data_IF_601382664533
#
_entry.id   IF_601382664533
#
_cell.length_a   1.000
_cell.length_b   1.000
_cell.length_c   1.000
_cell.angle_alpha   90.00
_cell.angle_beta   90.00
_cell.angle_gamma   90.00
#
_symmetry.space_group_name_H-M   'P 1'
#
loop_
_entity.id
_entity.type
_entity.pdbx_description
1 polymer ?
#
# COMPACT_ATOMS: atom_id res chain seq x y z
N UNK A 1 -4.27 13.53 -6.58
CA UNK A 1 -3.38 13.48 -5.48
C UNK A 1 -2.93 14.70 -4.65
N UNK A 2 -3.90 14.91 -4.06
CA UNK A 2 -3.70 15.25 -2.81
C UNK A 2 -2.47 15.55 -2.23
N UNK A 3 -1.98 16.07 -1.46
CA UNK A 3 -0.60 16.19 -0.02
C UNK A 3 -1.01 16.91 0.49
N UNK A 4 -0.57 15.95 2.02
CA UNK A 4 -0.91 16.57 3.34
C UNK A 4 0.76 16.73 4.00
N UNK A 5 0.72 17.55 4.75
CA UNK A 5 2.06 17.85 5.20
C UNK A 5 1.59 18.60 6.61
N UNK A 6 1.93 17.63 7.54
CA UNK A 6 2.54 18.25 9.30
C UNK A 6 3.92 18.76 9.40
N UNK A 7 3.58 20.11 10.09
CA UNK A 7 4.50 20.24 10.95
C UNK A 7 5.28 20.46 12.29
N UNK A 8 3.96 19.69 13.02
CA UNK A 8 3.86 19.42 14.73
C UNK A 8 3.33 17.90 14.75
N UNK A 9 3.13 17.52 15.51
CA UNK A 9 2.56 16.14 15.90
C UNK A 9 0.96 16.44 15.86
N UNK A 10 0.89 15.07 14.69
CA UNK A 10 -0.64 15.55 14.41
C UNK A 10 -1.30 14.10 14.17
N UNK A 11 -2.58 14.39 14.29
CA UNK A 11 -3.67 13.20 14.72
C UNK A 11 -4.37 12.68 13.09
N UNK A 12 -4.60 12.17 12.39
CA UNK A 12 -5.41 12.34 10.80
C UNK A 12 -6.15 10.24 11.44
N UNK A 13 -6.36 10.01 12.01
CA UNK A 13 -6.81 8.86 12.57
C UNK A 13 -7.82 8.90 13.13
N UNK A 14 -7.74 10.30 14.64
CA UNK A 14 -8.84 10.20 15.01
C UNK A 14 -9.03 11.85 15.33
N UNK A 15 -8.66 12.44 14.52
CA UNK A 15 -8.52 14.05 14.50
C UNK A 15 -9.85 14.99 14.91
N UNK A 16 -9.20 16.21 16.23
CA UNK A 16 -10.55 16.85 16.95
C UNK A 16 -10.15 18.03 16.36
N UNK A 17 -11.86 17.98 16.10
CA UNK A 17 -12.31 19.28 15.50
C UNK A 17 -12.18 20.14 16.59
N UNK A 18 -12.27 21.73 15.96
CA UNK A 18 -12.21 23.06 17.00
C UNK A 18 -12.88 23.89 16.34
N UNK A 19 -13.31 24.93 17.54
CA UNK A 19 -15.34 26.37 16.45
C UNK A 19 -14.03 27.41 16.52
N UNK A 20 -14.36 27.89 15.59
CA UNK A 20 -13.38 29.54 15.25
C UNK A 20 -14.62 30.30 14.92
N UNK A 21 -14.57 31.45 14.74
CA UNK A 21 -15.49 32.38 13.83
C UNK A 21 -14.64 32.82 12.89
N UNK A 22 -15.66 33.32 11.54
CA UNK A 22 -14.83 33.36 10.41
C UNK A 22 -14.54 34.71 10.57
N UNK A 23 -13.45 35.43 10.13
CA UNK A 23 -12.72 36.38 10.01
C UNK A 23 -12.18 36.88 8.71
N UNK A 24 -12.23 35.79 8.00
CA UNK A 24 -12.35 36.58 6.23
C UNK A 24 -12.99 35.33 5.52
N UNK A 25 -14.09 35.62 4.84
CA UNK A 25 -14.46 35.61 3.44
C UNK A 25 -14.97 35.75 2.51
N UNK A 26 -13.86 35.86 1.21
CA UNK A 26 -14.59 36.20 -0.08
C UNK A 26 -14.37 35.22 -1.24
N UNK A 27 -14.24 35.30 -2.63
CA UNK A 27 -13.89 34.18 -3.11
C UNK A 27 -13.04 33.11 -3.53
N UNK A 28 -11.97 33.43 -2.59
CA UNK A 28 -10.66 32.94 -2.81
C UNK A 28 -10.36 31.98 -1.45
N UNK A 29 -10.61 32.98 -0.22
CA UNK A 29 -10.70 32.24 1.13
C UNK A 29 -11.44 32.45 1.58
N UNK A 30 -11.88 31.12 2.78
CA UNK A 30 -12.38 32.10 4.53
C UNK A 30 -11.17 31.39 5.51
N UNK A 31 -11.26 32.33 6.58
CA UNK A 31 -10.20 32.14 7.54
C UNK A 31 -11.32 31.77 9.18
N UNK A 32 -11.21 30.29 9.38
CA UNK A 32 -11.55 30.84 10.85
C UNK A 32 -10.79 30.86 12.04
N UNK A 33 -10.91 31.19 13.61
CA UNK A 33 -10.04 31.32 14.31
C UNK A 33 -10.88 31.57 15.61
N UNK A 34 -9.96 31.10 16.76
CA UNK A 34 -10.54 30.78 17.68
C UNK A 34 -9.86 32.15 18.89
N UNK A 35 -8.85 32.45 18.35
CA UNK A 35 -8.04 33.45 18.87
C UNK A 35 -6.66 32.59 19.34
N UNK A 36 -6.50 31.79 19.17
CA UNK A 36 -5.63 30.78 19.81
C UNK A 36 -5.03 30.22 18.60
N UNK A 37 -5.91 29.72 17.39
CA UNK A 37 -5.60 28.52 16.05
C UNK A 37 -6.19 29.86 15.18
N UNK A 38 -5.98 30.10 14.37
CA UNK A 38 -6.29 29.63 12.63
C UNK A 38 -6.14 28.47 11.59
N UNK A 39 -7.43 28.69 10.61
CA UNK A 39 -7.49 27.52 10.17
C UNK A 39 -7.97 28.54 8.56
N UNK A 40 -7.39 28.11 7.41
CA UNK A 40 -7.50 29.32 6.42
C UNK A 40 -7.65 27.88 5.34
N UNK A 41 -8.93 28.37 4.93
CA UNK A 41 -9.78 27.40 3.33
C UNK A 41 -9.31 27.93 2.32
N UNK A 42 -8.56 27.53 1.17
CA UNK A 42 -8.40 28.00 0.15
C UNK A 42 -8.92 27.15 -1.17
N UNK A 43 -9.79 28.10 -2.31
CA UNK A 43 -10.54 27.84 -3.51
C UNK A 43 -10.57 28.77 -4.16
N UNK A 44 -11.39 28.18 -5.00
CA UNK A 44 -11.74 29.02 -6.12
C UNK A 44 -13.41 29.11 -6.42
N UNK A 45 -13.70 30.40 -6.49
CA UNK A 45 -15.13 30.51 -6.67
C UNK A 45 -15.93 30.54 -5.52
N UNK A 46 -15.46 30.92 -4.74
CA UNK A 46 -16.19 30.43 -3.26
C UNK A 46 -17.21 31.63 -2.80
N UNK A 47 -18.43 31.06 -2.42
CA UNK A 47 -19.86 31.95 -2.38
C UNK A 47 -20.30 31.74 -0.94
N UNK A 48 -20.86 32.91 -0.38
CA UNK A 48 -21.61 32.58 0.75
C UNK A 48 -23.04 33.30 1.10
N UNK A 49 -23.81 32.43 2.10
CA UNK A 49 -24.82 32.63 2.30
C UNK A 49 -24.89 34.27 3.50
N UNK A 50 -25.86 34.85 3.23
CA UNK A 50 -25.53 36.22 4.43
C UNK A 50 -24.82 36.10 6.02
N UNK A 51 -25.29 34.80 6.23
CA UNK A 51 -24.80 34.27 7.46
C UNK A 51 -23.19 33.56 7.60
N UNK A 52 -22.72 34.07 6.21
CA UNK A 52 -21.14 33.20 5.81
C UNK A 52 -21.67 31.87 5.86
N UNK A 53 -22.53 31.13 5.63
CA UNK A 53 -22.27 29.59 5.33
C UNK A 53 -21.87 29.72 3.92
N UNK A 54 -21.13 28.70 3.55
CA UNK A 54 -20.19 28.41 2.48
C UNK A 54 -21.30 27.77 1.49
N UNK A 55 -21.67 28.11 0.37
CA UNK A 55 -22.69 27.36 -0.52
C UNK A 55 -22.42 27.01 -1.63
N UNK A 56 -21.12 27.54 -2.16
CA UNK A 56 -20.61 26.95 -3.35
C UNK A 56 -19.34 27.44 -3.74
N UNK A 57 -18.69 27.00 -4.96
CA UNK A 57 -17.05 26.59 -5.21
C UNK A 57 -16.86 25.89 -4.59
N UNK A 58 -15.29 25.22 -5.24
CA UNK A 58 -14.38 23.96 -4.44
C UNK A 58 -13.41 25.05 -3.88
N UNK A 59 -13.13 24.02 -2.61
CA UNK A 59 -12.25 24.08 -1.68
C UNK A 59 -10.85 23.32 -2.37
N UNK A 60 -9.32 24.47 -2.07
CA UNK A 60 -8.37 23.00 -2.62
C UNK A 60 -7.23 23.22 -1.81
N UNK A 61 -7.12 24.07 -0.43
CA UNK A 61 -6.34 23.73 0.27
C UNK A 61 -6.54 24.23 1.35
N UNK A 62 -5.87 23.91 2.61
CA UNK A 62 -5.75 23.95 3.69
C UNK A 62 -4.60 24.42 4.64
N UNK A 63 -4.32 25.38 5.28
CA UNK A 63 -3.47 25.67 5.78
C UNK A 63 -4.14 25.86 7.65
N UNK A 64 -3.61 25.24 8.82
CA UNK A 64 -3.26 25.39 9.60
C UNK A 64 -2.13 26.01 10.64
N UNK A 65 -2.41 27.86 11.08
CA UNK A 65 -1.54 28.09 12.07
C UNK A 65 -2.08 27.85 13.83
N UNK A 66 -0.88 28.07 14.62
CA UNK A 66 -0.75 27.89 16.12
C UNK A 66 -0.94 29.28 16.51
N UNK A 67 -0.93 29.79 17.99
CA UNK A 67 -1.15 31.30 18.39
C UNK A 67 0.03 32.25 18.17
N UNK A 68 1.29 31.66 17.86
CA UNK A 68 2.47 32.35 17.94
C UNK A 68 2.57 32.27 15.84
N UNK A 69 1.70 32.37 15.16
CA UNK A 69 1.32 32.42 13.69
C UNK A 69 2.64 31.10 12.60
N UNK A 70 3.41 30.31 13.34
CA UNK A 70 3.41 28.97 12.81
C UNK A 70 2.63 27.81 12.49
N UNK A 71 2.73 27.81 10.72
CA UNK A 71 2.23 26.52 10.28
C UNK A 71 2.26 25.19 11.47
N UNK A 72 1.30 24.48 11.41
CA UNK A 72 0.65 23.37 12.44
C UNK A 72 0.79 22.40 11.23
N UNK A 73 0.22 22.32 10.42
CA UNK A 73 0.07 21.74 8.83
C UNK A 73 -0.21 22.33 8.02
N UNK A 74 -0.24 21.78 6.96
CA UNK A 74 -1.01 22.46 5.41
C UNK A 74 -1.54 20.47 4.67
N UNK A 75 -2.66 21.27 3.27
CA UNK A 75 -3.23 20.19 2.62
C UNK A 75 -3.25 21.02 1.33
N UNK A 76 -3.36 20.52 0.18
CA UNK A 76 -3.48 21.12 -1.40
C UNK A 76 -3.40 20.32 -2.41
N UNK A 77 -4.06 20.62 -3.26
CA UNK A 77 -3.73 19.86 -4.41
C UNK A 77 -5.39 18.88 -4.59
N UNK A 78 -5.70 18.54 -2.82
CA UNK A 78 -7.41 18.06 -3.49
C UNK A 78 -8.59 19.03 -4.12
N UNK A 79 -9.56 18.24 -4.45
CA UNK A 79 -10.78 18.87 -4.75
C UNK A 79 -11.99 18.96 -3.87
N UNK A 80 -12.29 19.78 -3.01
CA UNK A 80 -13.83 18.84 -2.33
C UNK A 80 -14.85 20.37 -2.23
N UNK A 81 -16.46 19.97 -3.04
CA UNK A 81 -16.59 20.79 -3.31
C UNK A 81 -17.21 22.14 -1.56
N UNK A 82 -17.53 23.09 -1.83
CA UNK A 82 -17.11 24.13 -0.63
C UNK A 82 -18.45 23.60 0.29
N UNK A 83 -19.51 23.78 -0.09
CA UNK A 83 -20.70 23.23 1.13
C UNK A 83 -20.65 21.56 1.67
N UNK A 84 -19.46 20.73 1.00
CA UNK A 84 -19.69 19.44 1.70
C UNK A 84 -18.14 19.72 2.67
N UNK A 85 -17.14 21.05 2.33
CA UNK A 85 -16.27 21.27 3.65
C UNK A 85 -17.49 22.08 4.88
N UNK A 86 -18.74 23.24 4.39
CA UNK A 86 -19.59 23.68 5.24
C UNK A 86 -20.11 22.68 6.24
N UNK A 87 -20.81 21.68 5.19
CA UNK A 87 -21.89 20.32 6.21
C UNK A 87 -20.61 19.96 6.66
N UNK A 88 -19.36 19.41 6.33
CA UNK A 88 -18.65 18.53 7.52
C UNK A 88 -18.48 19.83 8.82
N UNK A 89 -17.57 20.64 8.99
CA UNK A 89 -17.95 21.57 9.54
C UNK A 89 -19.02 21.87 10.58
N UNK A 90 -20.20 21.59 9.95
CA UNK A 90 -21.14 22.28 10.85
C UNK A 90 -21.71 20.85 11.92
N UNK A 91 -21.48 19.34 11.04
CA UNK A 91 -21.66 18.17 11.57
C UNK A 91 -20.43 18.33 13.11
N UNK A 92 -19.75 18.66 12.53
CA UNK A 92 -18.19 18.42 13.93
C UNK A 92 -17.32 17.42 13.57
N UNK A 93 -17.77 16.92 12.40
CA UNK A 93 -17.06 15.68 11.21
C UNK A 93 -15.67 15.93 10.36
N UNK A 94 -14.11 16.22 10.90
CA UNK A 94 -13.57 15.76 10.77
C UNK A 94 -12.48 15.09 10.02
N UNK A 95 -13.17 14.15 10.27
CA UNK A 95 -13.13 12.52 9.97
C UNK A 95 -13.52 12.45 8.57
N UNK A 96 -14.70 12.93 8.17
CA UNK A 96 -15.29 12.45 7.01
C UNK A 96 -15.43 13.39 6.21
N UNK A 97 -14.24 14.98 6.32
CA UNK A 97 -13.97 15.80 5.87
C UNK A 97 -12.88 15.13 4.85
N UNK A 98 -11.43 14.85 6.02
CA UNK A 98 -10.53 14.35 5.52
C UNK A 98 -10.77 12.85 4.57
N UNK A 99 -11.58 12.19 4.27
CA UNK A 99 -12.03 10.92 3.63
C UNK A 99 -12.33 11.77 2.49
N UNK A 100 -13.36 12.58 2.43
CA UNK A 100 -13.32 13.51 1.27
C UNK A 100 -12.45 13.74 0.91
N UNK A 101 -12.09 14.55 1.18
CA UNK A 101 -10.13 14.94 0.43
C UNK A 101 -9.41 14.49 0.21
N UNK A 102 -9.29 13.29 1.01
CA UNK A 102 -8.02 12.30 0.41
C UNK A 102 -8.61 10.78 0.15
N UNK A 103 -9.28 10.61 -0.94
CA UNK A 103 -9.83 9.76 -1.48
C UNK A 103 -9.77 8.74 -2.68
N UNK A 104 -8.45 9.67 -3.10
CA UNK A 104 -7.46 9.40 -3.87
C UNK A 104 -6.23 8.66 -3.68
N UNK A 105 -5.12 8.41 -4.99
CA UNK A 105 -3.68 8.20 -4.62
C UNK A 105 -3.23 9.45 -4.08
N UNK A 106 -2.87 9.87 -2.68
CA UNK A 106 -2.59 10.99 -2.12
C UNK A 106 -0.86 10.81 -1.64
N UNK A 107 -0.56 11.86 -1.10
CA UNK A 107 0.79 11.76 -0.33
C UNK A 107 0.55 12.41 0.76
N UNK A 108 1.21 11.63 2.16
CA UNK A 108 1.32 12.31 3.36
C UNK A 108 2.32 12.27 4.30
N UNK A 109 2.85 13.48 4.33
CA UNK A 109 4.47 13.69 5.17
C UNK A 109 3.75 14.37 6.69
N UNK A 110 4.44 13.07 7.28
CA UNK A 110 4.39 13.34 8.94
C UNK A 110 5.88 14.30 9.27
N UNK A 111 6.01 14.99 10.88
CA UNK A 111 6.22 15.88 11.19
C UNK A 111 7.59 15.21 11.89
N UNK A 112 8.45 16.19 12.21
CA UNK A 112 9.48 15.10 13.04
C UNK A 112 9.43 14.93 14.42
N UNK A 113 8.16 14.49 14.76
CA UNK A 113 7.09 14.16 16.04
C UNK A 113 6.57 12.96 15.88
N UNK A 114 6.16 12.26 17.03
CA UNK A 114 5.29 11.71 16.81
C UNK A 114 4.00 11.93 16.10
N UNK A 115 3.65 11.32 15.19
CA UNK A 115 2.29 11.65 14.17
C UNK A 115 1.39 9.94 13.77
N UNK A 116 0.21 10.57 14.30
CA UNK A 116 -0.90 9.07 13.84
C UNK A 116 -1.26 9.68 12.35
N UNK A 117 -0.95 9.02 11.48
CA UNK A 117 -1.00 9.16 9.76
C UNK A 117 -2.40 7.98 9.10
N UNK A 118 -2.99 8.92 8.32
CA UNK A 118 -3.55 8.19 7.64
C UNK A 118 -3.28 8.44 5.50
N UNK A 119 -3.73 7.25 5.05
CA UNK A 119 -3.40 7.41 3.97
C UNK A 119 -5.08 7.29 3.20
N UNK A 120 -5.79 7.07 4.08
CA UNK A 120 -7.59 6.71 3.61
C UNK A 120 -7.43 6.21 2.53
N UNK A 121 -8.02 6.75 1.48
CA UNK A 121 -8.82 5.27 0.35
C UNK A 121 -7.91 6.03 -1.03
N UNK A 122 -7.37 4.76 -1.59
CA UNK A 122 -6.16 5.01 -2.90
C UNK A 122 -5.25 4.50 -2.41
N UNK A 123 -4.07 4.59 -3.41
CA UNK A 123 -2.60 4.35 -3.46
C UNK A 123 -1.69 5.32 -3.15
N UNK A 124 -1.53 5.05 -1.93
CA UNK A 124 -0.84 6.40 -1.31
C UNK A 124 0.60 6.29 -0.84
N UNK A 125 0.77 7.60 -0.78
CA UNK A 125 2.52 7.42 -0.44
C UNK A 125 2.89 7.99 1.01
N UNK A 126 3.18 7.25 1.93
CA UNK A 126 3.17 8.26 3.49
C UNK A 126 4.53 8.45 3.66
N UNK A 127 5.35 9.23 4.02
CA UNK A 127 6.96 9.52 4.96
C UNK A 127 5.71 10.04 5.90
N UNK A 128 6.39 9.56 7.24
CA UNK A 128 6.00 9.67 8.93
C UNK A 128 6.89 10.84 8.90
N UNK A 129 8.56 10.84 8.68
CA UNK A 129 8.94 11.44 9.32
C UNK A 129 10.02 10.29 10.30
N UNK A 130 10.20 11.78 11.41
CA UNK A 130 10.88 10.92 12.59
C UNK A 130 10.28 10.35 13.92
N UNK A 131 10.26 9.93 14.75
CA UNK A 131 9.85 9.81 16.17
C UNK A 131 9.20 8.47 16.05
N UNK A 132 8.02 8.21 17.03
CA UNK A 132 7.20 7.17 16.84
C UNK A 132 5.41 7.82 16.37
N UNK A 133 5.80 6.95 15.58
CA UNK A 133 4.48 6.75 14.13
C UNK A 133 3.68 6.03 14.11
N UNK A 134 2.10 5.99 14.30
CA UNK A 134 1.04 5.25 13.73
C UNK A 134 0.61 5.36 12.66
N UNK A 135 0.89 4.62 11.42
CA UNK A 135 0.68 4.65 9.89
C UNK A 135 -0.42 3.84 9.94
N UNK A 136 -1.59 4.41 9.23
CA UNK A 136 -2.63 3.98 8.62
C UNK A 136 -2.78 3.81 7.20
N UNK A 137 -2.25 2.64 6.33
CA UNK A 137 -1.97 2.69 4.41
C UNK A 137 -3.82 3.35 4.38
N UNK A 138 -5.16 3.13 5.17
CA UNK A 138 -6.47 3.02 4.79
C UNK A 138 -6.47 1.83 3.73
N UNK A 139 -7.65 2.24 2.30
CA UNK A 139 -7.50 1.18 1.45
C UNK A 139 -7.43 1.43 0.07
N UNK A 140 -6.32 0.42 -0.23
CA UNK A 140 -5.63 0.61 -1.70
C UNK A 140 -4.24 -0.28 -1.68
N UNK A 141 -3.53 0.62 -2.45
CA UNK A 141 -2.12 0.26 -2.33
C UNK A 141 -0.92 0.69 -1.97
N UNK A 142 -0.71 0.78 -0.57
CA UNK A 142 0.10 2.03 0.06
C UNK A 142 1.52 1.86 0.23
N UNK A 143 2.28 2.49 0.51
CA UNK A 143 3.72 2.77 0.54
C UNK A 143 4.45 3.86 1.36
N UNK A 144 5.04 2.60 2.90
CA UNK A 144 5.89 4.11 3.60
C UNK A 144 7.07 4.07 3.14
N UNK A 145 7.62 5.39 3.27
CA UNK A 145 8.78 6.12 2.43
C UNK A 145 9.66 5.86 3.53
N UNK A 146 10.81 5.47 3.42
CA UNK A 146 12.26 5.93 4.41
C UNK A 146 12.97 6.15 3.96
N UNK A 147 14.00 6.90 4.18
CA UNK A 147 15.12 7.27 3.60
C UNK A 147 16.11 6.33 4.77
N UNK A 148 17.54 5.97 3.83
CA UNK A 148 18.32 4.73 4.26
C UNK A 148 18.15 3.33 3.81
N UNK A 149 18.82 2.74 4.22
CA UNK A 149 18.93 1.38 3.65
C UNK A 149 18.20 0.60 4.66
N UNK A 150 17.42 -0.84 3.59
CA UNK A 150 16.59 -1.14 5.01
C UNK A 150 17.37 -2.67 6.08
N UNK A 151 18.75 -2.47 5.87
CA UNK A 151 19.83 -2.88 6.67
C UNK A 151 19.61 -1.84 7.89
N UNK A 152 19.41 -0.48 8.18
CA UNK A 152 19.60 0.25 9.17
C UNK A 152 18.21 0.29 10.01
N UNK A 153 17.43 -0.48 9.57
CA UNK A 153 16.07 -0.96 10.21
C UNK A 153 16.11 -2.48 11.26
N UNK A 154 15.27 -2.65 11.83
CA UNK A 154 14.83 -3.92 12.36
C UNK A 154 13.15 -3.69 12.22
N UNK A 155 12.67 -4.81 11.21
CA UNK A 155 11.63 -5.27 11.17
C UNK A 155 10.86 -6.44 11.53
N UNK A 156 9.54 -6.06 11.99
CA UNK A 156 8.66 -7.17 13.24
C UNK A 156 7.75 -7.21 12.72
N UNK A 157 7.04 -8.58 12.12
CA UNK A 157 5.79 -8.27 11.88
C UNK A 157 4.78 -9.40 12.71
N UNK A 158 4.11 -8.81 13.54
CA UNK A 158 2.89 -9.33 14.41
C UNK A 158 1.43 -9.13 13.96
N UNK A 159 0.58 -9.97 14.00
CA UNK A 159 -0.58 -9.88 13.83
C UNK A 159 -1.21 -9.03 12.75
N UNK A 160 -0.37 -8.89 11.46
CA UNK A 160 -0.17 -8.05 10.30
C UNK A 160 -0.38 -6.68 10.45
N UNK A 161 0.55 -5.94 11.59
CA UNK A 161 1.23 -5.26 11.75
C UNK A 161 2.59 -5.06 11.99
N UNK A 162 2.60 -4.13 10.78
CA UNK A 162 4.48 -3.79 10.73
C UNK A 162 4.89 -3.28 11.80
N UNK A 163 6.04 -3.36 12.73
CA UNK A 163 6.37 -2.99 13.41
C UNK A 163 8.34 -2.34 12.77
N UNK A 164 8.34 -1.01 12.69
CA UNK A 164 9.76 -0.60 11.85
C UNK A 164 10.49 -0.02 12.83
N UNK A 165 11.51 -0.60 13.37
CA UNK A 165 12.82 0.65 14.14
C UNK A 165 14.08 0.78 13.54
N UNK A 166 14.38 2.38 13.37
CA UNK A 166 15.67 2.63 12.46
C UNK A 166 16.42 2.35 14.02
N UNK A 167 17.93 1.68 13.85
CA UNK A 167 19.28 1.48 14.55
C UNK A 167 19.43 2.21 15.36
N UNK A 168 19.19 3.75 14.92
CA UNK A 168 19.46 4.23 15.67
C UNK A 168 18.64 5.37 16.82
N UNK A 169 17.52 4.32 16.69
CA UNK A 169 16.62 4.84 17.42
C UNK A 169 15.32 5.96 16.99
N UNK A 170 15.67 6.83 15.85
CA UNK A 170 15.31 8.44 15.81
C UNK A 170 13.81 7.49 14.76
N UNK A 171 13.44 6.33 14.79
CA UNK A 171 12.36 6.26 14.13
C UNK A 171 11.62 4.91 14.38
N UNK A 172 10.50 4.41 15.23
CA UNK A 172 9.75 3.62 15.54
C UNK A 172 8.50 3.49 15.20
N UNK A 173 7.91 2.87 14.24
CA UNK A 173 6.48 3.22 13.53
C UNK A 173 5.66 1.35 14.30
N UNK A 174 4.29 1.87 13.98
CA UNK A 174 3.54 0.93 13.90
C UNK A 174 2.74 1.23 12.52
N UNK A 175 2.75 0.03 11.44
CA UNK A 175 2.21 0.30 10.20
C UNK A 175 1.29 -0.68 10.20
N UNK A 176 0.12 -0.45 9.65
CA UNK A 176 -1.52 -0.94 9.69
C UNK A 176 -1.78 -0.73 7.81
N UNK A 177 -2.00 -1.75 7.05
CA UNK A 177 -2.58 -1.89 6.47
C UNK A 177 -1.58 -0.77 5.22
N UNK A 178 -0.24 -1.22 5.22
CA UNK A 178 0.07 -0.93 4.01
C UNK A 178 1.58 -2.15 3.63
N UNK A 179 1.24 -1.99 1.97
CA UNK A 179 1.84 -3.27 1.50
C UNK A 179 2.96 -3.02 1.06
N UNK A 180 3.60 -1.86 0.92
CA UNK A 180 4.91 -2.04 0.49
C UNK A 180 5.82 -0.70 1.66
N UNK A 181 7.41 -1.36 1.98
CA UNK A 181 7.93 -0.56 2.54
C UNK A 181 9.22 -0.07 1.44
N UNK A 182 9.26 1.46 1.19
CA UNK A 182 10.11 1.97 0.46
C UNK A 182 11.76 2.55 1.50
N UNK A 183 12.87 1.59 0.86
CA UNK A 183 14.30 2.58 1.24
C UNK A 183 15.09 2.73 0.18
N UNK A 184 16.00 3.58 0.46
CA UNK A 184 17.23 4.08 -0.96
C UNK A 184 17.31 2.73 -1.36
N UNK A 185 17.82 1.68 -1.62
CA UNK A 185 18.00 0.61 -1.72
C UNK A 185 17.42 -0.64 -2.54
N UNK A 186 16.25 -0.45 -2.00
CA UNK A 186 14.97 -1.10 -2.66
C UNK A 186 13.56 -1.45 -2.10
N UNK A 187 12.82 -2.15 -2.23
CA UNK A 187 11.46 -2.69 -1.18
C UNK A 187 11.23 -3.46 -0.94
N UNK A 188 10.41 -3.79 0.68
CA UNK A 188 10.10 -4.64 1.01
C UNK A 188 8.50 -5.08 1.34
N UNK A 189 8.29 -6.01 0.19
CA UNK A 189 7.03 -6.37 -0.06
C UNK A 189 6.44 -7.01 1.11
N UNK A 190 4.97 -6.92 1.42
CA UNK A 190 4.00 -7.52 2.36
C UNK A 190 2.89 -7.77 1.72
N UNK A 191 2.46 -7.71 0.17
CA UNK A 191 1.36 -8.01 -0.22
C UNK A 191 1.22 -9.21 -0.99
N UNK A 192 -0.34 -9.76 -1.73
CA UNK A 192 -0.41 -10.84 -1.97
C UNK A 192 -0.09 -11.11 -3.10
N UNK A 193 0.49 -10.01 -4.21
CA UNK A 193 1.04 -10.23 -5.22
C UNK A 193 2.30 -10.05 -5.32
N UNK A 194 3.42 -9.87 -4.76
CA UNK A 194 4.51 -10.07 -4.65
C UNK A 194 4.83 -11.63 -3.70
N UNK A 195 3.83 -12.28 -2.89
CA UNK A 195 3.77 -13.58 -2.38
C UNK A 195 3.71 -14.61 -3.33
N UNK A 196 2.23 -14.29 -4.28
CA UNK A 196 1.81 -15.10 -5.74
C UNK A 196 2.68 -15.30 -5.98
N UNK A 197 3.63 -14.18 -6.80
CA UNK A 197 4.89 -14.08 -7.36
C UNK A 197 5.91 -15.17 -7.02
N UNK A 198 6.40 -14.86 -5.68
CA UNK A 198 7.19 -15.74 -4.97
C UNK A 198 6.86 -17.04 -5.09
N UNK A 199 5.65 -17.51 -4.83
CA UNK A 199 5.23 -18.93 -4.82
C UNK A 199 5.34 -19.47 -6.54
N UNK A 200 4.66 -19.00 -7.28
CA UNK A 200 4.75 -19.32 -8.69
C UNK A 200 6.12 -19.18 -8.96
N UNK A 201 7.21 -18.87 -9.00
CA UNK A 201 8.65 -18.86 -9.11
C UNK A 201 9.07 -20.12 -8.42
N UNK A 202 8.68 -20.50 -7.29
CA UNK A 202 9.04 -21.82 -6.22
C UNK A 202 8.62 -22.91 -6.46
N UNK A 203 7.28 -22.71 -7.47
CA UNK A 203 6.64 -23.86 -7.95
C UNK A 203 6.82 -23.97 -9.30
N UNK A 204 7.40 -23.23 -10.00
CA UNK A 204 7.74 -23.54 -11.52
C UNK A 204 9.29 -23.99 -11.23
N UNK A 205 10.12 -23.70 -10.39
CA UNK A 205 11.72 -24.11 -10.70
C UNK A 205 12.01 -24.77 -9.33
N UNK A 206 11.17 -25.02 -8.12
CA UNK A 206 11.86 -25.83 -7.08
C UNK A 206 13.16 -24.76 -6.29
N UNK A 207 13.11 -24.05 -6.53
CA UNK A 207 14.77 -22.83 -5.71
C UNK A 207 13.67 -21.64 -5.01
N UNK A 208 14.24 -20.89 -4.34
CA UNK A 208 14.58 -19.54 -4.10
C UNK A 208 14.13 -19.26 -4.81
N UNK A 209 13.72 -17.72 -5.79
CA UNK A 209 13.59 -17.09 -6.20
C UNK A 209 14.65 -15.85 -5.69
N UNK A 210 16.11 -15.53 -7.27
CA UNK A 210 16.77 -14.71 -7.27
C UNK A 210 15.56 -13.63 -7.07
N UNK A 211 16.60 -12.16 -6.56
CA UNK A 211 16.28 -11.13 -6.75
C UNK A 211 15.67 -10.66 -7.72
N UNK A 212 16.78 -10.41 -8.74
CA UNK A 212 15.79 -9.40 -10.28
C UNK A 212 14.95 -10.29 -11.02
N UNK A 213 14.96 -11.54 -10.97
CA UNK A 213 13.84 -12.41 -11.21
C UNK A 213 12.86 -12.70 -10.69
N UNK A 214 12.88 -12.69 -9.21
CA UNK A 214 10.98 -12.15 -8.54
C UNK A 214 10.57 -10.71 -8.77
N UNK A 215 11.98 -10.46 -9.00
CA UNK A 215 11.90 -8.29 -9.11
C UNK A 215 10.41 -8.19 -10.59
N UNK A 216 11.59 -8.75 -11.28
CA UNK A 216 10.50 -8.48 -13.02
C UNK A 216 8.84 -9.38 -12.77
N UNK A 217 8.90 -10.46 -12.18
CA UNK A 217 7.85 -11.06 -11.90
C UNK A 217 6.64 -10.43 -11.05
N UNK A 218 6.95 -9.66 -10.24
CA UNK A 218 5.92 -8.96 -9.22
C UNK A 218 6.10 -7.86 -9.81
N UNK A 219 6.71 -7.00 -10.81
CA UNK A 219 6.66 -5.80 -11.64
C UNK A 219 5.16 -6.35 -12.66
N UNK A 220 5.52 -7.51 -13.75
CA UNK A 220 4.77 -7.69 -14.25
C UNK A 220 3.20 -7.92 -13.28
N UNK A 221 2.99 -8.53 -12.45
CA UNK A 221 1.73 -8.71 -11.75
C UNK A 221 0.96 -7.31 -11.93
N UNK A 222 1.67 -6.58 -10.79
CA UNK A 222 1.69 -4.91 -10.23
C UNK A 222 0.85 -4.28 -11.58
N UNK A 223 1.86 -4.61 -12.90
CA UNK A 223 1.01 -3.94 -14.34
C UNK A 223 0.40 -4.71 -15.20
N UNK A 224 -0.64 -5.65 -14.08
CA UNK A 224 -1.81 -5.98 -14.48
C UNK A 224 -1.62 -7.41 -15.20
N UNK A 225 -0.55 -7.80 -15.78
CA UNK A 225 -0.15 -9.32 -16.42
C UNK A 225 -1.13 -10.25 -15.01
N UNK A 226 -1.73 -11.16 -15.50
CA UNK A 226 -2.57 -12.28 -14.93
C UNK A 226 -1.39 -13.59 -14.02
N UNK A 227 -1.77 -13.82 -13.31
CA UNK A 227 -0.94 -15.16 -12.61
C UNK A 227 -0.63 -16.39 -13.69
N UNK A 228 -1.72 -16.46 -14.17
CA UNK A 228 -2.06 -17.81 -15.43
C UNK A 228 -1.41 -17.19 -16.24
N UNK A 229 -0.96 -15.82 -17.28
CA UNK A 229 0.00 -15.52 -17.98
C UNK A 229 1.07 -15.19 -17.88
N UNK A 230 1.85 -15.40 -16.52
CA UNK A 230 3.21 -15.33 -15.74
C UNK A 230 3.39 -16.98 -15.60
N UNK A 231 2.33 -17.99 -15.20
CA UNK A 231 2.50 -19.27 -15.51
C UNK A 231 3.12 -19.95 -16.73
N UNK A 232 2.55 -19.35 -17.95
CA UNK A 232 2.10 -19.59 -18.97
C UNK A 232 4.05 -19.72 -19.40
N UNK A 233 4.17 -18.22 -19.33
CA UNK A 233 5.71 -17.64 -19.48
C UNK A 233 6.63 -18.63 -18.60
N UNK A 234 6.34 -18.96 -17.33
CA UNK A 234 7.57 -19.82 -16.80
C UNK A 234 7.59 -20.99 -17.80
N UNK A 235 6.38 -21.67 -17.63
CA UNK A 235 6.17 -23.14 -18.90
C UNK A 235 7.20 -22.80 -20.22
N UNK A 236 7.07 -21.85 -20.46
CA UNK A 236 8.07 -21.13 -22.27
C UNK A 236 9.48 -21.25 -21.95
N UNK A 237 9.82 -21.02 -20.64
CA UNK A 237 11.34 -20.71 -20.23
C UNK A 237 12.45 -21.65 -20.41
N UNK A 238 13.31 -21.72 -20.78
CA UNK A 238 14.56 -22.83 -21.02
C UNK A 238 14.86 -23.12 -19.98
N UNK A 239 14.67 -22.39 -18.60
CA UNK A 239 14.91 -23.36 -17.18
C UNK A 239 13.77 -24.24 -17.27
N UNK A 240 12.66 -24.00 -17.38
CA UNK A 240 11.35 -25.25 -17.27
C UNK A 240 11.70 -26.19 -18.02
N UNK A 241 12.12 -26.17 -18.98
CA UNK A 241 11.73 -27.09 -20.26
C UNK A 241 13.53 -27.92 -20.10
N UNK A 242 14.97 -27.06 -18.64
CA UNK A 242 15.37 -27.90 -18.24
C UNK A 242 15.37 -28.53 -17.13
N UNK A 243 14.17 -27.96 -16.30
CA UNK A 243 14.10 -29.10 -14.73
C UNK A 243 12.52 -30.07 -15.62
N UNK A 244 12.11 -29.72 -16.09
CA UNK A 244 10.75 -30.63 -16.61
C UNK A 244 11.05 -31.69 -18.11
N UNK A 245 12.01 -31.43 -18.62
CA UNK A 245 12.16 -32.04 -20.01
C UNK A 245 11.60 -31.16 -21.03
N UNK A 246 11.93 -31.30 -22.13
CA UNK A 246 11.68 -30.46 -23.04
C UNK A 246 10.26 -30.39 -23.81
N UNK A 247 9.65 -31.87 -23.73
CA UNK A 247 8.02 -32.09 -23.80
C UNK A 247 7.59 -33.35 -22.86
N UNK A 248 7.46 -33.09 -21.75
CA UNK A 248 6.67 -34.05 -20.66
C UNK A 248 5.42 -34.08 -20.83
N UNK A 249 5.25 -35.01 -20.74
CA UNK A 249 3.80 -35.67 -20.71
C UNK A 249 2.55 -34.87 -19.57
N UNK A 250 1.40 -34.78 -20.04
CA UNK A 250 0.62 -34.44 -19.03
C UNK A 250 1.00 -35.13 -17.06
N UNK A 251 0.95 -36.49 -17.21
CA UNK A 251 1.31 -37.08 -16.63
C UNK A 251 2.83 -36.98 -15.52
N UNK A 252 3.57 -36.70 -16.42
CA UNK A 252 4.84 -36.47 -15.86
C UNK A 252 4.88 -34.92 -15.34
N UNK A 253 4.20 -33.83 -16.00
CA UNK A 253 4.03 -32.81 -15.64
C UNK A 253 3.48 -32.51 -14.73
N UNK A 254 2.45 -33.21 -14.13
CA UNK A 254 1.99 -33.36 -12.77
C UNK A 254 2.47 -34.34 -11.71
N UNK A 255 3.24 -35.34 -11.88
CA UNK A 255 4.09 -35.70 -11.07
C UNK A 255 4.96 -34.71 -10.56
N UNK A 256 5.43 -34.21 -11.26
CA UNK A 256 6.89 -33.30 -11.09
C UNK A 256 6.22 -32.45 -10.54
N UNK A 257 5.02 -31.59 -10.38
CA UNK A 257 4.58 -30.68 -9.79
C UNK A 257 4.55 -31.03 -8.33
N UNK A 258 4.13 -32.42 -8.06
CA UNK A 258 3.80 -32.94 -6.59
C UNK A 258 5.07 -32.96 -5.79
N UNK A 259 6.00 -32.79 -6.38
CA UNK A 259 7.93 -32.90 -5.43
C UNK A 259 8.21 -31.87 -5.90
N UNK A 260 8.13 -30.98 -6.87
CA UNK A 260 8.45 -29.40 -6.41
C UNK A 260 7.55 -28.72 -5.57
N UNK A 261 6.29 -28.79 -5.39
CA UNK A 261 5.81 -27.59 -4.82
C UNK A 261 5.75 -28.70 -3.38
N UNK A 262 5.39 -29.52 -3.52
CA UNK A 262 4.67 -30.42 -2.25
C UNK A 262 5.39 -31.57 -1.45
N UNK A 263 6.62 -31.18 -1.84
CA UNK A 263 8.36 -32.17 -1.17
C UNK A 263 7.69 -33.99 -1.40
N UNK A 264 6.65 -34.11 -1.96
CA UNK A 264 5.81 -35.80 -1.84
C UNK A 264 5.71 -36.02 -3.03
N UNK A 265 5.51 -37.69 -3.55
CA UNK A 265 5.08 -38.23 -5.07
C UNK A 265 3.16 -37.85 -4.88
N UNK A 266 2.91 -37.88 -6.07
CA UNK A 266 1.12 -37.79 -5.94
C UNK A 266 0.74 -38.80 -5.43
N UNK A 267 -0.46 -38.26 -4.70
CA UNK A 267 -1.25 -39.54 -4.37
C UNK A 267 -2.02 -39.60 -5.44
N UNK A 268 -2.40 -41.15 -5.56
CA UNK A 268 -3.43 -42.06 -6.54
C UNK A 268 -4.63 -41.00 -7.42
N UNK A 269 -5.47 -40.78 -6.00
CA UNK A 269 -6.49 -39.75 -5.74
C UNK A 269 -6.49 -38.32 -6.72
N UNK A 270 -5.53 -37.41 -6.02
CA UNK A 270 -4.96 -36.50 -6.34
C UNK A 270 -4.65 -36.06 -7.94
N UNK A 271 -3.58 -36.95 -8.22
CA UNK A 271 -3.16 -37.40 -9.67
C UNK A 271 -3.93 -37.60 -10.84
N UNK A 272 -5.16 -38.44 -10.46
CA UNK A 272 -5.87 -38.72 -11.33
C UNK A 272 -6.66 -37.48 -11.44
N UNK A 273 -7.43 -36.84 -9.88
CA UNK A 273 -7.95 -35.20 -10.54
C UNK A 273 -7.32 -34.47 -11.43
N UNK A 274 -6.43 -34.22 -11.09
CA UNK A 274 -5.44 -33.30 -12.17
C UNK A 274 -5.27 -33.42 -13.68
N UNK A 275 -5.00 -34.97 -14.03
CA UNK A 275 -5.33 -35.45 -15.15
C UNK A 275 -6.57 -35.49 -15.77
N UNK A 276 -7.70 -35.85 -15.14
CA UNK A 276 -9.04 -35.77 -15.98
C UNK A 276 -9.31 -34.01 -15.94
N UNK A 277 -9.16 -33.34 -15.23
CA UNK A 277 -9.12 -32.00 -15.21
C UNK A 277 -8.19 -31.33 -16.64
N UNK A 278 -6.65 -31.76 -17.00
CA UNK A 278 -6.18 -31.68 -17.69
C UNK A 278 -7.14 -32.30 -19.59
N UNK A 279 -7.69 -33.54 -19.25
CA UNK A 279 -8.54 -34.18 -20.33
C UNK A 279 -9.72 -33.11 -20.58
N UNK A 280 -10.21 -32.94 -19.69
CA UNK A 280 -11.56 -31.53 -19.93
C UNK A 280 -10.89 -30.17 -20.22
N UNK A 281 -9.37 -29.64 -20.39
CA UNK A 281 -9.27 -28.78 -21.62
C UNK A 281 -8.66 -27.86 -20.58
N UNK A 282 -8.19 -27.81 -18.87
CA UNK A 282 -7.54 -27.23 -18.34
C UNK A 282 -5.93 -27.38 -18.54
N UNK A 283 -5.45 -25.87 -18.60
CA UNK A 283 -4.06 -25.41 -19.08
C UNK A 283 -2.75 -25.80 -18.15
N UNK A 284 -1.67 -26.37 -18.35
CA UNK A 284 -0.99 -26.40 -17.97
C UNK A 284 -0.62 -25.23 -16.73
N UNK A 285 -0.81 -24.06 -17.08
CA UNK A 285 -0.45 -22.84 -16.61
C UNK A 285 -1.02 -22.86 -15.80
N UNK A 286 -2.84 -23.07 -15.64
CA UNK A 286 -3.78 -22.98 -14.75
C UNK A 286 -3.29 -23.99 -13.70
N UNK A 287 -3.00 -24.92 -14.01
CA UNK A 287 -2.65 -26.36 -13.32
C UNK A 287 -1.36 -26.03 -11.97
N UNK A 288 -0.35 -25.17 -12.70
CA UNK A 288 0.66 -24.99 -12.17
C UNK A 288 0.29 -23.34 -11.16
N UNK A 289 -0.24 -22.57 -11.39
CA UNK A 289 -1.33 -21.73 -10.42
C UNK A 289 -1.60 -22.60 -9.58
N UNK A 290 -2.74 -23.28 -9.75
CA UNK A 290 -3.46 -23.80 -8.22
C UNK A 290 -2.46 -24.90 -7.53
N UNK A 291 -1.20 -25.47 -7.95
CA UNK A 291 -0.34 -25.98 -7.06
C UNK A 291 0.45 -24.52 -6.71
N UNK A 292 0.98 -23.53 -7.13
CA UNK A 292 1.76 -22.41 -6.46
C UNK A 292 0.83 -22.14 -5.32
N UNK A 293 -0.40 -21.83 -5.74
CA UNK A 293 -1.18 -20.84 -4.51
C UNK A 293 -2.32 -22.10 -3.61
N UNK A 294 -1.35 -22.85 -3.81
CA UNK A 294 -1.80 -24.29 -3.01
C UNK A 294 -2.51 -23.96 -1.62
N UNK A 295 -2.78 -23.91 -0.33
CA UNK A 295 -2.79 -23.91 1.16
C UNK A 295 -1.72 -24.66 1.45
N UNK A 296 -1.26 -25.78 1.18
CA UNK A 296 0.06 -26.43 1.21
C UNK A 296 1.38 -26.12 0.77
N UNK A 297 0.79 -25.28 -0.24
CA UNK A 297 2.35 -24.22 -0.40
C UNK A 297 2.45 -23.00 0.08
N UNK A 298 1.63 -22.71 0.21
CA UNK A 298 1.29 -21.30 1.04
C UNK A 298 2.37 -21.73 2.57
N UNK A 299 1.89 -22.95 3.37
CA UNK A 299 2.37 -22.87 4.41
C UNK A 299 3.72 -23.29 4.31
N UNK A 300 4.01 -24.20 3.13
CA UNK A 300 5.81 -24.17 3.09
C UNK A 300 6.53 -23.31 2.36
N UNK A 301 5.91 -22.22 2.03
CA UNK A 301 6.80 -20.64 2.06
C UNK A 301 6.59 -19.58 2.71
N UNK A 302 6.11 -19.71 4.07
CA UNK A 302 5.39 -19.43 5.06
C UNK A 302 6.74 -18.62 5.50
N UNK A 303 7.52 -19.20 5.85
CA UNK A 303 8.78 -18.62 6.61
C UNK A 303 9.66 -18.37 6.50
N UNK A 304 9.53 -18.36 4.67
CA UNK A 304 10.51 -17.64 3.59
C UNK A 304 10.25 -16.14 3.63
N UNK A 305 8.38 -15.78 4.00
CA UNK A 305 8.13 -14.46 3.01
C UNK A 305 7.30 -13.82 4.30
N UNK A 306 7.14 -14.17 5.44
CA UNK A 306 6.05 -13.71 6.33
C UNK A 306 6.82 -12.60 7.49
N UNK A 307 8.35 -12.30 6.91
CA UNK A 307 9.13 -11.06 7.20
C UNK A 307 9.19 -9.94 6.06
N UNK A 308 8.27 -10.17 4.87
CA UNK A 308 8.43 -9.44 3.61
C UNK A 308 9.30 -10.42 2.61
N UNK A 309 9.27 -9.53 1.83
CA UNK A 309 9.64 -9.85 0.56
C UNK A 309 10.55 -8.89 0.01
N UNK A 310 12.23 -9.25 -0.24
CA UNK A 310 12.45 -7.72 -1.04
C UNK A 310 13.24 -8.12 -2.33
N UNK A 311 12.78 -6.53 -2.80
CA UNK A 311 12.23 -6.58 -4.83
C UNK A 311 13.76 -5.38 -4.68
N UNK A 312 13.84 -5.57 -6.11
CA UNK A 312 15.34 -4.24 -6.27
C UNK A 312 14.89 -3.42 -6.34
N UNK A 313 15.71 -2.45 -6.41
CA UNK A 313 15.49 -1.01 -6.17
C UNK A 313 15.13 -0.43 -7.67
N UNK A 314 15.48 -1.06 -8.64
CA UNK A 314 15.01 -0.78 -9.97
C UNK A 314 13.21 -0.69 -10.24
N UNK A 315 12.40 -1.55 -9.10
CA UNK A 315 10.99 -1.48 -9.10
C UNK A 315 10.51 -0.14 -9.11
N UNK A 316 11.32 0.92 -8.62
CA UNK A 316 11.04 2.60 -8.20
C UNK A 316 11.47 3.31 -9.55
N UNK A 317 11.70 2.63 -10.66
CA UNK A 317 12.70 3.56 -11.57
C UNK A 317 11.27 3.69 -13.14
#
# INVERSE_FOLDING_TARGET
MAIFRAYTATDLISPTAWRGTVVTADSGEFTLTDGGREAVYLGTGLRYAPDLYLVDGIVTAYEEYGRDGNLLGEAYDFRVPAFAVADAIYANDLRGLLVTAFNGNDTVYGSQFSDRLSGFGGNDIINAGLGRNDIDGGTGFDYAVYSGRGADFTIDVDDGVIYLTRRDGAINDALFSVERLSFDNGLLAFDEGAAAGYRLYQAAFDRTPDLGGLSYWVDRLDGGTSLTSAAADFIGSAEFRSLYGSSPTDAQFVDLLYRNVLDRPADGGGYDYWLDRMDSGMSRAEVLVAFSQSEENRVNVQGAIENGIWLDAAYLA
#
